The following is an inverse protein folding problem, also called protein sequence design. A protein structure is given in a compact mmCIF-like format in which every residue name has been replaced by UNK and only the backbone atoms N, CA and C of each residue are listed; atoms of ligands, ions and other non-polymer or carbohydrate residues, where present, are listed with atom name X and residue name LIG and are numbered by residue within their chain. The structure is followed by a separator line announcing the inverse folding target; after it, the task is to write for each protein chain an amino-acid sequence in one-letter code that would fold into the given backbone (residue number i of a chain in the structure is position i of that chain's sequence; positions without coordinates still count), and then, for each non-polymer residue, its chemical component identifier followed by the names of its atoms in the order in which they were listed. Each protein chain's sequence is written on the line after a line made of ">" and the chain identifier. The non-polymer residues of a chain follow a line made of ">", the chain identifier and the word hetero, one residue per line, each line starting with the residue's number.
data_IF_318386270337
#
_entry.id   IF_318386270337
#
_cell.length_a   1.000
_cell.length_b   1.000
_cell.length_c   1.000
_cell.angle_alpha   90.00
_cell.angle_beta   90.00
_cell.angle_gamma   90.00
#
_symmetry.space_group_name_H-M   'P 1'
#
loop_
_entity.id
_entity.type
_entity.pdbx_description
1 polymer ?
#
# COMPACT_ATOMS: atom_id res chain seq x y z
N UNK A 1 -1.10 27.43 9.29
CA UNK A 1 -1.73 26.32 10.21
C UNK A 1 -1.96 25.01 9.48
N UNK A 2 -3.07 25.45 8.77
CA UNK A 2 -3.55 24.59 7.99
C UNK A 2 -2.87 23.46 6.75
N UNK A 3 -2.42 24.63 5.94
CA UNK A 3 -1.22 24.07 4.92
C UNK A 3 -0.21 23.05 5.04
N UNK A 4 0.27 23.57 6.72
CA UNK A 4 1.51 22.41 7.16
C UNK A 4 0.84 20.59 7.77
N UNK A 5 -0.44 20.96 7.93
CA UNK A 5 -1.28 19.90 8.49
C UNK A 5 -1.47 18.87 7.27
N UNK A 6 -2.21 19.81 5.99
CA UNK A 6 -2.15 19.26 5.15
C UNK A 6 -0.72 18.42 4.97
N UNK A 7 0.11 18.64 4.07
CA UNK A 7 1.75 18.71 3.74
C UNK A 7 2.15 17.74 4.65
N UNK A 8 1.96 17.61 6.40
CA UNK A 8 2.14 16.88 6.92
C UNK A 8 1.55 15.14 6.23
N UNK A 9 0.50 15.72 6.20
CA UNK A 9 -0.56 14.41 6.02
C UNK A 9 -0.46 13.73 5.18
N UNK A 10 -0.30 14.46 3.67
CA UNK A 10 0.74 13.66 2.34
C UNK A 10 1.66 12.95 2.50
N UNK A 11 3.02 13.76 3.33
CA UNK A 11 4.48 12.86 3.63
C UNK A 11 3.99 11.76 4.41
N UNK A 12 2.87 11.79 5.22
CA UNK A 12 2.63 10.08 5.85
C UNK A 12 1.92 9.40 5.04
N UNK A 13 0.92 10.12 3.84
CA UNK A 13 0.70 8.53 3.46
C UNK A 13 1.80 8.48 2.19
N UNK A 14 2.52 8.69 2.03
CA UNK A 14 4.14 8.69 0.91
C UNK A 14 4.38 7.51 1.15
N UNK A 15 4.84 7.81 2.27
CA UNK A 15 5.31 6.57 3.81
C UNK A 15 4.56 5.43 3.56
N UNK A 16 3.56 5.43 3.95
CA UNK A 16 2.43 4.38 4.06
C UNK A 16 2.62 3.88 2.51
N UNK A 17 2.44 4.08 1.41
CA UNK A 17 2.24 3.59 0.27
C UNK A 17 3.80 3.10 -0.12
N UNK A 18 4.83 3.90 0.56
CA UNK A 18 6.59 2.66 0.23
C UNK A 18 6.67 1.95 0.90
N UNK A 19 5.77 1.91 2.17
CA UNK A 19 6.11 0.75 2.83
C UNK A 19 5.00 -0.50 2.54
N UNK A 20 4.19 0.00 1.88
CA UNK A 20 2.70 -1.15 1.15
C UNK A 20 1.88 -1.58 2.61
N UNK A 21 1.78 -0.51 3.18
CA UNK A 21 1.20 -0.53 4.78
C UNK A 21 -0.08 0.93 4.67
N UNK A 22 -0.62 0.06 5.20
CA UNK A 22 -2.96 1.03 5.61
C UNK A 22 -1.89 1.65 7.09
N UNK A 23 -2.41 2.62 7.26
CA UNK A 23 -2.24 3.10 8.81
C UNK A 23 -2.53 2.71 10.08
N UNK A 24 -3.14 1.65 10.52
CA UNK A 24 -3.61 0.74 10.81
C UNK A 24 -2.42 -0.32 10.85
N UNK A 25 -1.81 -0.94 10.33
CA UNK A 25 -0.99 -1.76 10.10
C UNK A 25 0.69 -1.25 10.50
N UNK A 26 0.52 -0.16 9.94
CA UNK A 26 1.67 0.92 10.44
C UNK A 26 1.66 1.16 12.20
N UNK A 27 0.85 1.35 12.73
CA UNK A 27 0.64 1.36 13.90
C UNK A 27 0.75 -0.27 14.72
N UNK A 28 0.32 -1.14 14.26
CA UNK A 28 0.36 -2.67 14.76
C UNK A 28 1.98 -3.11 14.21
N UNK A 29 2.96 -2.25 13.71
CA UNK A 29 4.07 -2.85 12.96
C UNK A 29 4.12 -4.30 12.11
N UNK A 30 2.82 -4.67 11.73
CA UNK A 30 2.75 -5.37 10.28
C UNK A 30 3.05 -5.13 9.03
N UNK A 31 4.34 -6.12 8.93
CA UNK A 31 4.66 -5.79 7.50
C UNK A 31 4.39 -7.11 6.39
N UNK A 32 3.75 -7.76 6.78
CA UNK A 32 3.12 -8.79 5.71
C UNK A 32 2.63 -8.66 4.52
N UNK A 33 2.54 -7.50 4.36
CA UNK A 33 1.96 -6.92 2.58
C UNK A 33 3.16 -6.38 2.10
N UNK A 34 4.45 -5.73 3.02
CA UNK A 34 5.71 -5.70 2.26
C UNK A 34 6.22 -6.57 1.32
N UNK A 35 5.86 -6.28 -0.09
CA UNK A 35 6.13 -7.60 -1.42
C UNK A 35 7.35 -6.38 -0.91
N UNK A 36 9.13 -6.58 -1.42
CA UNK A 36 9.95 -6.21 -1.78
C UNK A 36 9.61 -5.81 -3.19
N UNK A 37 8.84 -5.01 -3.81
CA UNK A 37 8.63 -3.93 -5.26
C UNK A 37 8.79 -3.09 -5.11
N UNK A 38 9.26 -2.35 -6.05
CA UNK A 38 9.58 -0.91 -6.18
C UNK A 38 8.41 0.06 -5.75
N UNK A 39 8.62 1.16 -5.61
CA UNK A 39 7.89 2.22 -5.38
C UNK A 39 6.53 2.16 -6.22
N UNK A 40 7.29 2.37 -7.07
CA UNK A 40 6.11 2.17 -8.14
C UNK A 40 5.31 1.33 -8.10
N UNK A 41 5.93 0.09 -8.06
CA UNK A 41 4.45 -1.38 -7.99
C UNK A 41 3.78 -0.77 -7.37
N UNK A 42 3.94 -0.35 -5.88
CA UNK A 42 2.87 0.25 -4.88
C UNK A 42 1.65 1.23 -5.33
N UNK A 43 2.59 2.03 -6.17
CA UNK A 43 1.48 3.22 -6.57
C UNK A 43 0.91 2.40 -7.48
N UNK A 44 1.42 1.69 -8.84
CA UNK A 44 0.48 0.94 -9.53
C UNK A 44 -0.23 0.17 -8.15
N UNK A 45 0.04 -0.46 -7.62
CA UNK A 45 -1.52 -1.26 -6.61
C UNK A 45 -2.41 -0.23 -6.20
N UNK A 46 -1.79 0.80 -5.77
CA UNK A 46 -2.98 1.62 -5.48
C UNK A 46 -3.91 2.74 -6.27
N UNK A 47 -3.18 2.62 -7.18
CA UNK A 47 -3.98 4.01 -8.12
C UNK A 47 -4.03 2.91 -9.58
N UNK A 48 -3.61 1.72 -9.70
CA UNK A 48 -3.04 0.92 -11.11
C UNK A 48 -2.33 1.40 -12.01
N UNK A 49 -2.89 0.76 -13.48
CA UNK A 49 -1.75 0.76 -13.98
C UNK A 49 -1.19 1.84 -14.50
N UNK A 50 -2.29 2.77 -14.44
CA UNK A 50 -2.36 4.24 -14.93
C UNK A 50 -2.33 5.34 -14.16
N UNK A 51 -1.44 5.25 -12.82
CA UNK A 51 -1.42 5.59 -11.61
C UNK A 51 -1.24 7.67 -12.05
N UNK A 52 -0.40 7.61 -13.46
CA UNK A 52 -0.04 9.24 -13.63
C UNK A 52 -1.23 9.64 -13.62
N UNK A 53 -1.97 9.21 -14.44
CA UNK A 53 -3.46 10.14 -14.83
C UNK A 53 -4.20 10.55 -13.45
N UNK A 54 -4.07 10.34 -12.44
CA UNK A 54 -4.55 11.12 -11.15
C UNK A 54 -3.83 11.80 -10.74
N UNK A 55 -2.78 12.15 -11.20
CA UNK A 55 -1.82 13.71 -10.94
C UNK A 55 -2.75 14.88 -11.80
N UNK A 56 -3.11 14.71 -13.09
CA UNK A 56 -4.12 15.59 -13.31
C UNK A 56 -5.77 16.23 -13.37
N UNK A 57 -6.31 14.50 -13.43
CA UNK A 57 -8.14 14.35 -13.07
C UNK A 57 -7.74 13.48 -12.23
N UNK A 58 -8.59 13.31 -10.55
CA UNK A 58 -8.75 12.20 -9.47
C UNK A 58 -10.15 11.45 -10.29
N UNK A 59 -10.94 12.14 -10.75
CA UNK A 59 -11.89 11.45 -11.68
C UNK A 59 -11.88 10.23 -12.67
N UNK A 60 -10.70 10.43 -13.04
CA UNK A 60 -10.04 9.33 -14.29
C UNK A 60 -9.68 7.94 -13.67
N UNK A 61 -10.78 7.67 -13.61
CA UNK A 61 -10.37 5.90 -12.58
C UNK A 61 -9.65 4.99 -13.90
N UNK A 62 -8.86 4.50 -12.70
CA UNK A 62 -7.85 3.93 -13.38
C UNK A 62 -7.58 2.64 -12.40
N UNK A 63 -8.20 1.23 -12.99
CA UNK A 63 -8.58 -0.01 -12.05
C UNK A 63 -7.45 -0.46 -11.42
N UNK A 64 -7.43 -0.64 -10.37
CA UNK A 64 -6.70 -1.18 -9.15
C UNK A 64 -5.95 -2.36 -9.90
N UNK A 65 -4.62 -2.83 -8.99
CA UNK A 65 -4.44 -3.91 -9.44
C UNK A 65 -5.35 -4.66 -8.13
N UNK A 66 -5.93 -6.09 -8.26
CA UNK A 66 -6.66 -6.62 -7.02
C UNK A 66 -7.82 -6.59 -6.92
N UNK A 67 -8.95 -7.63 -6.04
CA UNK A 67 -9.80 -7.97 -6.06
C UNK A 67 -10.46 -7.10 -4.37
N UNK A 68 -9.24 -6.79 -3.68
CA UNK A 68 -9.97 -5.64 -2.44
C UNK A 68 -10.34 -7.28 -1.32
N UNK A 69 -9.80 -7.77 -1.58
CA UNK A 69 -10.13 -9.38 -0.98
C UNK A 69 -8.94 -9.99 -0.61
N UNK A 70 -8.08 -9.98 -1.47
CA UNK A 70 -6.92 -10.98 -1.92
C UNK A 70 -5.40 -10.31 -1.98
N UNK A 71 -4.77 -10.06 -0.86
CA UNK A 71 -3.36 -9.51 -1.50
C UNK A 71 -2.34 -10.67 -1.60
N UNK A 72 -1.08 -10.49 -2.34
CA UNK A 72 0.19 -10.80 -1.65
C UNK A 72 0.82 -10.89 -0.51
N UNK A 73 1.40 -11.93 -0.21
CA UNK A 73 2.06 -11.59 0.99
C UNK A 73 3.58 -11.96 1.07
N UNK A 74 4.61 -11.63 1.72
CA UNK A 74 5.94 -11.78 2.15
C UNK A 74 5.92 -12.95 2.55
N UNK A 75 6.37 -14.07 2.16
CA UNK A 75 6.30 -15.29 2.49
C UNK A 75 7.07 -15.50 3.77
N UNK A 76 8.20 -14.31 3.43
CA UNK A 76 9.63 -14.89 4.53
C UNK A 76 9.02 -14.27 6.12
N UNK A 77 8.16 -13.54 5.90
CA UNK A 77 7.56 -12.84 7.24
C UNK A 77 6.22 -14.13 8.33
N UNK A 78 6.24 -14.28 7.36
CA UNK A 78 4.42 -15.88 7.25
C UNK A 78 5.32 -16.99 7.71
N UNK A 79 6.60 -17.23 8.04
CA UNK A 79 7.59 -18.83 9.16
C UNK A 79 7.84 -17.89 10.42
N UNK A 80 6.80 -18.64 11.38
CA UNK A 80 6.34 -19.75 11.93
C UNK A 80 5.11 -20.19 12.14
N UNK A 81 5.25 -21.43 11.40
CA UNK A 81 3.70 -22.27 11.65
C UNK A 81 2.89 -22.35 10.33
N UNK A 82 3.74 -23.19 9.93
CA UNK A 82 3.69 -24.35 8.51
C UNK A 82 3.27 -25.60 9.64
N UNK A 83 1.85 -25.23 10.75
CA UNK A 83 2.14 -26.87 11.27
C UNK A 83 0.16 -26.53 11.76
N UNK A 84 -0.60 -27.32 10.86
CA UNK A 84 -1.41 -28.22 11.57
C UNK A 84 -3.12 -27.39 10.74
N UNK A 85 -3.34 -27.60 9.43
CA UNK A 85 -4.78 -27.68 9.29
C UNK A 85 -5.01 -28.97 9.65
N UNK A 86 -5.64 -29.37 10.24
CA UNK A 86 -6.81 -30.82 10.90
C UNK A 86 -7.66 -30.57 9.84
#
# INVERSE_FOLDING_TARGET
>A
MLNLYILFLIIQQIILIKNSQTWYEYIKNIHIYKIGKSFQSNLQLVFGKRWYLILFNPLISSQPYGDGMSYDINIMETNPISTKRI
#
